data_IF_324642993256
#
_entry.id   IF_324642993256
#
_cell.length_a   1.000
_cell.length_b   1.000
_cell.length_c   1.000
_cell.angle_alpha   90.00
_cell.angle_beta   90.00
_cell.angle_gamma   90.00
#
_symmetry.space_group_name_H-M   'P 1'
#
loop_
_entity.id
_entity.type
_entity.pdbx_description
1 polymer ?
#
# COMPACT_ATOMS: atom_id res chain seq x y z
N UNK A 1 -19.57 8.59 -12.18
CA UNK A 1 -19.58 8.19 -11.08
C UNK A 1 -19.58 8.48 -9.60
N UNK A 2 -20.84 8.35 -8.37
CA UNK A 2 -20.22 8.34 -7.25
C UNK A 2 -18.97 8.14 -6.68
N UNK A 3 -18.09 9.07 -6.22
CA UNK A 3 -16.86 8.78 -4.98
C UNK A 3 -17.52 8.39 -3.25
N UNK A 4 -16.56 8.10 -2.73
CA UNK A 4 -16.34 7.84 -0.93
C UNK A 4 -15.46 7.84 -0.77
N UNK A 5 -15.48 8.55 0.73
CA UNK A 5 -14.11 8.80 1.10
C UNK A 5 -13.72 7.52 1.89
N UNK A 6 -12.18 6.72 1.83
CA UNK A 6 -12.08 5.89 1.56
C UNK A 6 -11.03 5.55 3.39
N UNK A 7 -12.14 5.40 3.99
CA UNK A 7 -12.13 5.38 5.44
C UNK A 7 -11.91 6.89 6.24
N UNK A 8 -10.63 7.08 7.34
CA UNK A 8 -10.37 8.14 7.82
C UNK A 8 -9.13 8.76 7.11
N UNK A 9 -9.33 8.61 5.55
CA UNK A 9 -8.21 8.84 4.96
C UNK A 9 -8.59 10.36 3.64
N UNK A 10 -7.72 11.25 3.27
CA UNK A 10 -8.21 12.10 2.11
C UNK A 10 -8.93 11.15 0.70
N UNK A 11 -8.47 10.36 0.55
CA UNK A 11 -8.71 9.50 -0.48
C UNK A 11 -10.26 9.40 -1.13
N UNK A 12 -10.58 10.10 -2.37
CA UNK A 12 -11.69 9.56 -2.56
C UNK A 12 -11.73 9.03 -3.92
N UNK A 13 -12.49 7.34 -3.19
CA UNK A 13 -12.02 6.38 -4.20
C UNK A 13 -13.77 6.13 -5.12
N UNK A 14 -14.27 5.87 -6.04
CA UNK A 14 -15.43 5.40 -6.83
C UNK A 14 -15.81 3.92 -5.33
N UNK A 15 -17.00 3.86 -5.71
CA UNK A 15 -17.51 2.80 -5.02
C UNK A 15 -17.32 1.16 -5.67
N UNK A 16 -16.85 1.30 -6.33
CA UNK A 16 -16.41 -0.21 -7.22
C UNK A 16 -14.80 0.22 -7.37
N UNK A 17 -14.16 -1.18 -6.85
CA UNK A 17 -13.05 -0.89 -7.63
C UNK A 17 -12.52 -1.71 -8.57
N UNK A 18 -11.80 -1.54 -9.34
CA UNK A 18 -11.03 -2.71 -10.42
C UNK A 18 -10.00 -3.54 -9.92
N UNK A 19 -10.27 -4.75 -9.67
CA UNK A 19 -9.62 -5.81 -9.43
C UNK A 19 -8.55 -6.40 -10.09
N UNK A 20 -7.45 -5.94 -10.55
CA UNK A 20 -6.24 -5.94 -11.76
C UNK A 20 -5.44 -7.64 -11.34
N UNK A 21 -6.20 -8.61 -10.89
CA UNK A 21 -5.50 -10.23 -10.51
C UNK A 21 -5.37 -10.95 -11.68
N UNK A 22 -6.32 -10.66 -12.61
CA UNK A 22 -6.35 -11.71 -13.94
C UNK A 22 -5.96 -10.83 -15.24
N UNK A 23 -4.98 -10.10 -14.76
CA UNK A 23 -4.05 -9.01 -15.93
C UNK A 23 -2.73 -9.41 -15.63
N UNK A 24 -1.79 -9.99 -16.97
CA UNK A 24 -0.65 -10.28 -16.71
C UNK A 24 0.06 -10.93 -17.92
N UNK A 25 1.45 -11.61 -18.04
CA UNK A 25 1.72 -12.59 -18.78
C UNK A 25 0.88 -14.09 -19.43
N UNK A 26 0.61 -14.01 -20.44
CA UNK A 26 -0.42 -15.12 -21.33
C UNK A 26 -0.48 -16.46 -20.45
N UNK A 27 0.53 -16.58 -19.57
CA UNK A 27 0.56 -18.21 -18.94
C UNK A 27 0.02 -18.05 -17.95
N UNK A 28 0.00 -17.13 -17.14
CA UNK A 28 -0.56 -16.39 -15.39
C UNK A 28 -1.81 -15.48 -15.90
N UNK A 29 -2.44 -15.04 -16.88
CA UNK A 29 -3.28 -14.13 -17.15
C UNK A 29 -3.52 -13.57 -18.50
N UNK A 30 -4.26 -12.86 -18.07
CA UNK A 30 -4.90 -12.02 -19.53
C UNK A 30 -3.35 -11.25 -20.12
N UNK A 31 -3.38 -10.99 -21.10
CA UNK A 31 -2.83 -10.34 -21.95
C UNK A 31 -2.92 -8.86 -21.55
N UNK A 32 -1.83 -7.90 -22.07
CA UNK A 32 -1.90 -6.39 -22.37
C UNK A 32 -3.22 -6.13 -22.87
N UNK A 33 -2.85 -6.55 -24.49
CA UNK A 33 -3.91 -6.27 -25.30
C UNK A 33 -5.48 -6.15 -25.04
N UNK A 34 -5.76 -7.69 -24.16
CA UNK A 34 -7.24 -7.71 -23.88
C UNK A 34 -7.42 -7.39 -22.44
N UNK A 35 -6.18 -7.00 -21.69
CA UNK A 35 -6.62 -5.94 -20.25
C UNK A 35 -6.61 -4.76 -20.35
N UNK A 36 -5.83 -3.71 -21.40
CA UNK A 36 -6.06 -2.57 -21.47
C UNK A 36 -7.49 -1.86 -22.01
N UNK A 37 -8.16 -2.67 -23.00
CA UNK A 37 -9.59 -2.15 -23.35
C UNK A 37 -10.35 -2.12 -21.98
N UNK A 38 -10.42 -2.76 -21.17
CA UNK A 38 -10.94 -2.87 -19.45
C UNK A 38 -10.97 -2.03 -18.87
N UNK A 39 -8.89 -1.33 -18.63
CA UNK A 39 -9.45 -0.62 -18.04
C UNK A 39 -9.45 0.95 -18.16
N UNK A 40 -9.60 1.00 -19.14
CA UNK A 40 -9.97 2.19 -20.33
C UNK A 40 -11.53 1.99 -20.36
N UNK A 41 -12.44 1.29 -20.28
CA UNK A 41 -13.74 1.19 -20.39
C UNK A 41 -13.81 1.55 -18.57
N UNK A 42 -13.35 1.32 -17.81
CA UNK A 42 -13.16 1.62 -16.60
C UNK A 42 -13.41 3.21 -15.95
N UNK A 43 -12.29 3.58 -16.40
CA UNK A 43 -11.83 4.96 -16.25
C UNK A 43 -12.92 5.58 -17.25
N UNK A 44 -13.30 5.28 -18.84
CA UNK A 44 -14.71 5.84 -19.11
C UNK A 44 -15.82 6.01 -18.47
N UNK A 45 -15.97 4.82 -17.72
CA UNK A 45 -17.32 4.94 -16.71
C UNK A 45 -17.05 5.48 -15.37
N UNK A 46 -15.98 6.10 -15.36
CA UNK A 46 -15.81 7.25 -13.86
C UNK A 46 -15.19 6.11 -12.72
N UNK A 47 -14.53 4.91 -12.73
CA UNK A 47 -13.95 4.31 -11.97
C UNK A 47 -12.94 4.74 -11.84
N UNK A 48 -12.13 5.44 -10.84
CA UNK A 48 -10.83 6.18 -10.58
C UNK A 48 -10.01 5.07 -9.41
N UNK A 49 -10.53 3.55 -9.14
CA UNK A 49 -9.80 3.25 -7.84
C UNK A 49 -9.30 1.45 -8.13
N UNK A 50 -7.91 1.04 -8.21
CA UNK A 50 -7.41 0.18 -9.02
C UNK A 50 -6.82 -0.32 -7.58
N UNK A 51 -6.93 -1.95 -8.11
CA UNK A 51 -6.32 -2.95 -7.32
C UNK A 51 -5.65 -3.77 -7.89
N UNK A 52 -4.13 -3.74 -7.46
CA UNK A 52 -2.97 -5.59 -7.84
C UNK A 52 -2.57 -5.69 -6.79
N UNK A 53 -2.07 -6.75 -7.04
CA UNK A 53 -0.77 -6.98 -5.82
C UNK A 53 0.66 -7.28 -6.81
N UNK A 54 2.11 -7.39 -5.99
CA UNK A 54 3.25 -7.82 -6.29
C UNK A 54 3.25 -8.99 -7.38
N UNK A 55 2.50 -9.88 -6.40
CA UNK A 55 2.84 -11.28 -7.03
C UNK A 55 1.27 -11.43 -7.90
N UNK A 56 0.71 -10.59 -8.71
CA UNK A 56 -0.08 -11.22 -9.54
C UNK A 56 0.93 -11.05 -11.02
N UNK A 57 0.65 -11.93 -11.65
CA UNK A 57 1.10 -12.63 -12.28
C UNK A 57 2.72 -12.32 -12.39
N UNK A 58 3.84 -12.82 -11.28
CA UNK A 58 4.83 -12.34 -10.86
C UNK A 58 5.25 -10.84 -11.40
N UNK A 59 4.29 -10.37 -10.88
CA UNK A 59 4.44 -8.84 -11.12
C UNK A 59 3.80 -7.95 -12.25
N UNK A 60 3.79 -9.22 -13.77
CA UNK A 60 3.13 -8.44 -15.32
C UNK A 60 2.08 -7.99 -14.83
N UNK A 61 1.10 -8.07 -13.77
CA UNK A 61 -0.25 -7.23 -13.54
C UNK A 61 0.05 -5.62 -13.24
N UNK A 62 0.62 -5.14 -12.53
CA UNK A 62 1.78 -3.93 -11.95
C UNK A 62 2.41 -3.28 -13.30
N UNK A 63 2.97 -3.91 -14.13
CA UNK A 63 3.55 -3.32 -15.38
C UNK A 63 2.21 -3.19 -16.15
N UNK A 64 1.54 -3.62 -16.62
CA UNK A 64 0.04 -3.52 -17.28
C UNK A 64 -0.16 -2.99 -17.33
N UNK A 65 -0.93 -2.11 -15.71
CA UNK A 65 -1.71 -1.27 -15.29
C UNK A 65 -1.04 0.25 -14.78
N UNK A 66 0.10 -0.11 -15.01
CA UNK A 66 1.30 1.01 -15.04
C UNK A 66 1.22 1.84 -16.09
N UNK A 67 0.88 0.71 -17.37
CA UNK A 67 1.08 1.51 -18.91
C UNK A 67 -0.11 2.11 -19.08
N UNK A 68 -1.34 1.53 -19.05
CA UNK A 68 -2.56 2.02 -18.73
C UNK A 68 -3.12 2.94 -18.79
N UNK A 69 -2.31 2.97 -17.34
CA UNK A 69 -3.06 4.54 -16.19
C UNK A 69 -2.22 5.53 -17.01
N UNK A 70 -0.90 5.45 -17.31
CA UNK A 70 -0.02 6.40 -17.64
C UNK A 70 -0.55 6.78 -19.33
N UNK A 71 -1.18 6.20 -19.77
CA UNK A 71 -1.60 6.81 -21.64
C UNK A 71 -3.19 6.82 -21.04
N UNK A 72 -3.70 6.52 -20.35
CA UNK A 72 -5.45 6.96 -19.80
C UNK A 72 -5.93 7.57 -18.56
N UNK A 73 -5.14 8.19 -18.02
CA UNK A 73 -5.52 9.09 -16.78
C UNK A 73 -4.54 10.09 -16.21
N UNK A 74 -4.77 10.81 -15.33
CA UNK A 74 -3.90 11.67 -14.69
C UNK A 74 -3.47 11.10 -13.52
N UNK A 75 -2.65 10.99 -13.32
CA UNK A 75 -1.87 9.96 -11.73
C UNK A 75 -2.56 10.35 -10.51
N UNK A 76 -2.72 12.09 -10.58
CA UNK A 76 -3.34 12.68 -9.22
C UNK A 76 -5.53 12.46 -9.77
N UNK A 77 -5.68 11.67 -10.41
CA UNK A 77 -7.16 11.49 -10.54
C UNK A 77 -7.83 10.03 -10.30
N UNK A 78 -6.46 9.33 -10.04
CA UNK A 78 -6.66 7.70 -9.70
C UNK A 78 -5.73 7.19 -8.28
N UNK A 79 -6.58 6.30 -7.55
CA UNK A 79 -6.76 5.89 -6.60
C UNK A 79 -6.18 4.32 -7.14
N UNK A 80 -4.66 4.27 -6.41
CA UNK A 80 -3.73 2.73 -7.28
C UNK A 80 -3.39 1.97 -5.32
N UNK A 81 -3.76 0.90 -5.31
CA UNK A 81 -3.44 0.43 -4.45
C UNK A 81 -2.73 -1.24 -4.82
N UNK A 82 -1.69 -1.58 -4.03
CA UNK A 82 -0.92 -3.29 -4.18
C UNK A 82 -0.97 -3.30 -3.30
N UNK A 83 -0.03 -4.81 -2.95
CA UNK A 83 -0.28 -5.85 -1.88
C UNK A 83 1.21 -6.02 -2.02
N UNK A 84 1.62 -6.95 -0.55
CA UNK A 84 3.08 -7.40 -0.49
C UNK A 84 2.51 -8.72 0.42
N UNK A 85 3.08 -9.69 0.17
CA UNK A 85 3.37 -11.03 1.38
C UNK A 85 4.00 -12.09 0.47
N UNK A 86 3.19 -12.76 -0.88
CA UNK A 86 3.64 -14.03 -1.32
C UNK A 86 5.01 -13.51 -2.75
N UNK A 87 5.34 -15.03 -2.18
CA UNK A 87 7.37 -15.12 -3.23
C UNK A 87 6.42 -14.66 -4.60
N UNK A 88 7.82 -13.96 -4.79
CA UNK A 88 8.07 -13.18 -6.18
C UNK A 88 9.54 -14.27 -6.80
N UNK A 89 9.79 -14.13 -8.03
CA UNK A 89 10.67 -14.54 -8.71
C UNK A 89 12.31 -14.35 -7.66
N UNK A 90 12.30 -12.72 -7.59
CA UNK A 90 13.13 -11.97 -6.71
C UNK A 90 13.08 -11.90 -5.35
N UNK A 91 12.09 -12.67 -4.70
CA UNK A 91 12.03 -12.06 -3.21
C UNK A 91 11.12 -13.17 -3.03
N UNK A 92 11.12 -13.58 -1.45
CA UNK A 92 10.65 -14.81 -0.40
C UNK A 92 9.78 -14.32 0.06
N UNK A 93 8.67 -15.07 0.65
CA UNK A 93 7.68 -15.15 0.91
C UNK A 93 7.84 -13.95 2.53
N UNK A 94 6.67 -13.27 2.96
CA UNK A 94 6.35 -12.77 3.73
C UNK A 94 6.75 -11.24 4.28
N UNK A 95 6.83 -10.28 5.38
CA UNK A 95 6.52 -9.02 6.00
C UNK A 95 7.73 -8.96 6.64
N UNK A 96 8.41 -9.40 6.16
CA UNK A 96 10.10 -8.85 6.78
C UNK A 96 10.22 -7.37 6.18
N UNK A 97 11.09 -6.88 7.05
CA UNK A 97 11.51 -5.19 6.79
C UNK A 97 11.87 -5.02 5.11
N UNK A 98 12.78 -6.15 5.15
CA UNK A 98 13.77 -6.21 3.80
C UNK A 98 12.70 -6.65 2.95
N UNK A 99 11.64 -7.65 2.71
CA UNK A 99 10.60 -8.01 1.89
C UNK A 99 9.57 -6.45 1.64
N UNK A 100 9.04 -6.06 2.72
CA UNK A 100 8.48 -4.47 2.50
C UNK A 100 9.45 -3.79 1.65
N UNK A 101 10.26 -3.32 2.13
CA UNK A 101 11.33 -1.89 1.13
C UNK A 101 11.55 -2.24 0.15
N UNK A 102 11.86 -3.58 -0.39
CA UNK A 102 12.22 -3.90 -1.75
C UNK A 102 11.09 -4.28 -2.70
N UNK A 103 9.87 -4.80 -1.74
CA UNK A 103 8.35 -4.87 -2.97
C UNK A 103 8.00 -3.47 -3.12
N UNK A 104 8.04 -2.44 -2.32
CA UNK A 104 7.38 -1.41 -2.55
C UNK A 104 8.22 -0.98 -3.75
N UNK A 105 9.23 -1.19 -3.63
CA UNK A 105 10.44 -0.24 -5.23
C UNK A 105 10.22 -0.66 -6.19
N UNK A 106 10.13 -2.23 -5.97
CA UNK A 106 10.00 -3.03 -7.47
C UNK A 106 8.59 -2.58 -7.96
N UNK A 107 7.65 -2.22 -6.78
CA UNK A 107 6.09 -2.19 -7.30
C UNK A 107 6.14 -0.78 -7.89
N UNK A 108 6.50 0.08 -7.39
CA UNK A 108 7.22 1.42 -7.32
C UNK A 108 7.32 1.28 -9.40
N UNK A 109 8.75 0.26 -9.67
CA UNK A 109 8.87 0.48 -10.99
C UNK A 109 8.28 -0.53 -12.00
N UNK A 110 7.27 -1.20 -11.57
CA UNK A 110 7.05 -2.14 -12.68
C UNK A 110 5.26 -0.59 -13.00
N UNK A 111 5.04 -0.30 -11.50
CA UNK A 111 3.86 0.74 -11.91
C UNK A 111 4.35 2.34 -12.74
N UNK A 112 5.39 2.32 -13.10
CA UNK A 112 6.35 3.75 -13.61
C UNK A 112 5.62 4.98 -12.42
N UNK A 113 5.33 4.68 -11.26
CA UNK A 113 4.89 5.84 -10.42
C UNK A 113 6.23 6.08 -9.14
N UNK A 114 5.66 7.02 -8.66
CA UNK A 114 6.72 8.15 -7.39
C UNK A 114 5.88 7.43 -6.08
N UNK A 115 4.84 7.20 -6.13
CA UNK A 115 3.69 6.70 -5.08
C UNK A 115 2.87 5.90 -5.45
N UNK A 116 2.67 4.77 -4.70
CA UNK A 116 1.42 4.44 -4.25
C UNK A 116 0.22 4.90 -3.75
N UNK A 117 -1.34 4.91 -3.54
CA UNK A 117 -2.16 5.69 -2.50
C UNK A 117 -2.23 4.64 -1.32
N UNK A 118 -2.49 3.17 -1.76
CA UNK A 118 -2.56 2.14 -0.78
C UNK A 118 -1.39 0.86 -0.75
N UNK A 119 -0.48 0.79 -0.09
CA UNK A 119 0.49 -0.30 0.61
C UNK A 119 -0.42 -0.90 1.61
N UNK A 120 -0.62 -2.78 1.05
CA UNK A 120 -1.69 -3.20 1.86
C UNK A 120 -0.59 -4.58 2.52
N UNK A 121 -0.96 -4.94 3.40
CA UNK A 121 -0.33 -6.49 3.93
C UNK A 121 -1.53 -7.47 3.28
N UNK A 122 -0.53 -8.22 2.12
CA UNK A 122 -2.08 -9.22 1.69
C UNK A 122 -2.76 -10.33 2.67
N UNK A 123 -1.44 -11.05 3.50
CA UNK A 123 -1.83 -11.57 4.90
C UNK A 123 -1.06 -11.15 6.05
N UNK A 124 -1.49 -11.94 6.79
CA UNK A 124 -0.72 -12.43 8.44
C UNK A 124 0.79 -13.17 8.01
N UNK A 125 1.54 -12.31 8.88
CA UNK A 125 3.06 -12.93 8.65
C UNK A 125 2.93 -13.79 10.17
N UNK A 126 2.95 -15.06 10.29
CA UNK A 126 3.24 -15.81 11.45
C UNK A 126 5.15 -15.76 12.04
N UNK A 127 5.88 -15.75 10.86
CA UNK A 127 6.99 -15.38 11.36
C UNK A 127 8.07 -14.42 11.59
N UNK A 128 7.33 -13.28 10.79
CA UNK A 128 7.54 -11.79 11.34
C UNK A 128 7.08 -11.14 12.19
N UNK A 129 7.78 -10.58 13.37
CA UNK A 129 6.80 -10.04 14.45
C UNK A 129 6.26 -8.45 14.00
N UNK A 130 5.34 -8.71 14.45
CA UNK A 130 4.40 -7.90 13.94
C UNK A 130 4.82 -5.72 14.18
N UNK A 131 5.37 -5.64 15.45
CA UNK A 131 6.46 -4.90 15.25
C UNK A 131 7.32 -4.30 14.26
N UNK A 132 7.97 -5.08 13.50
CA UNK A 132 8.85 -5.01 12.33
C UNK A 132 8.37 -4.85 11.20
N UNK A 133 7.03 -6.03 11.39
CA UNK A 133 6.31 -5.20 10.04
C UNK A 133 5.64 -3.80 9.82
N UNK A 134 5.05 -3.24 10.99
CA UNK A 134 4.35 -1.84 11.31
C UNK A 134 5.24 -0.81 11.32
N UNK A 135 7.17 -0.95 11.63
CA UNK A 135 7.67 -0.33 11.55
C UNK A 135 8.64 -0.11 10.05
N UNK A 136 8.17 -1.11 9.60
CA UNK A 136 8.44 -1.11 7.94
C UNK A 136 7.69 -0.35 6.70
N UNK A 137 6.47 -0.73 7.49
CA UNK A 137 4.87 0.13 6.78
C UNK A 137 5.10 1.65 7.11
N UNK A 138 5.55 1.53 8.40
CA UNK A 138 5.56 3.18 8.96
C UNK A 138 6.86 4.17 7.77
N UNK A 139 8.09 3.38 7.65
CA UNK A 139 9.07 3.76 7.07
C UNK A 139 8.21 4.03 5.64
N UNK A 140 7.71 3.26 5.21
CA UNK A 140 7.13 3.19 3.23
C UNK A 140 5.98 4.31 3.54
N UNK A 141 5.81 4.64 4.62
CA UNK A 141 4.82 5.99 4.13
C UNK A 141 5.57 7.02 4.87
N UNK A 142 6.59 7.16 5.72
CA UNK A 142 7.02 8.65 5.39
C UNK A 142 8.16 8.67 4.69
N UNK A 143 8.28 7.87 3.92
CA UNK A 143 9.35 7.93 2.70
C UNK A 143 8.32 8.45 1.40
N UNK A 144 6.93 8.78 1.50
CA UNK A 144 6.11 9.02 0.34
C UNK A 144 5.66 8.32 -0.52
N UNK A 145 6.67 7.00 -0.34
CA UNK A 145 6.32 5.77 -1.45
C UNK A 145 4.96 5.21 -1.51
N UNK A 146 4.26 5.24 -0.07
CA UNK A 146 3.11 4.95 0.19
C UNK A 146 2.34 6.03 0.58
N UNK A 147 0.89 6.64 0.55
CA UNK A 147 0.22 7.34 0.84
C UNK A 147 -0.39 7.45 2.23
N UNK A 148 -0.90 6.21 2.06
CA UNK A 148 -1.29 4.80 3.34
C UNK A 148 -1.81 3.46 3.45
N UNK A 149 -1.12 2.56 4.34
CA UNK A 149 -0.82 1.65 4.23
C UNK A 149 -2.86 0.71 4.51
N UNK A 150 -2.65 -0.27 4.52
CA UNK A 150 -3.82 -1.09 4.83
C UNK A 150 -3.66 -2.58 5.04
N UNK A 151 -4.68 -3.53 5.21
CA UNK A 151 -4.24 -5.18 5.54
C UNK A 151 -5.43 -5.72 4.99
N UNK A 152 -5.10 -6.93 4.38
CA UNK A 152 -5.74 -7.72 3.26
C UNK A 152 -5.90 -9.36 4.41
N UNK A 153 -6.96 -10.16 4.69
CA UNK A 153 -6.82 -11.46 5.27
C UNK A 153 -6.17 -11.86 6.30
N UNK A 154 -6.90 -11.36 7.65
CA UNK A 154 -6.22 -12.07 8.93
C UNK A 154 -7.38 -11.87 9.71
N UNK A 155 -7.60 -12.36 11.35
CA UNK A 155 -8.49 -12.84 12.47
C UNK A 155 -8.41 -11.22 12.89
N UNK A 156 -9.36 -10.60 12.58
CA UNK A 156 -10.13 -9.68 13.77
C UNK A 156 -9.10 -9.76 15.02
N UNK A 157 -9.13 -10.24 15.43
CA UNK A 157 -7.88 -10.05 16.61
C UNK A 157 -6.49 -9.89 16.78
N UNK A 158 -5.88 -9.94 15.61
CA UNK A 158 -4.54 -9.56 14.74
C UNK A 158 -5.22 -8.49 14.05
N UNK A 159 -5.74 -7.93 13.67
CA UNK A 159 -6.07 -6.90 13.01
C UNK A 159 -6.22 -5.92 14.00
N UNK A 160 -6.68 -6.24 15.24
CA UNK A 160 -7.12 -4.94 16.43
C UNK A 160 -5.67 -4.98 17.13
N UNK A 161 -4.69 -6.11 17.42
CA UNK A 161 -3.27 -6.01 17.97
C UNK A 161 -2.73 -4.68 16.70
N UNK A 162 -2.95 -4.82 15.76
CA UNK A 162 -1.96 -4.10 14.84
C UNK A 162 -2.14 -2.92 14.88
N UNK A 163 -3.47 -2.28 15.06
CA UNK A 163 -4.33 -1.09 15.52
C UNK A 163 -3.52 -0.72 16.75
N UNK A 164 -3.79 -1.84 17.68
CA UNK A 164 -3.39 -1.42 18.77
C UNK A 164 -1.70 -0.60 19.23
N UNK A 165 -0.86 -1.44 18.56
CA UNK A 165 0.84 -0.90 18.56
C UNK A 165 0.67 0.15 17.93
N UNK A 166 -0.08 0.20 16.65
CA UNK A 166 -0.08 1.46 15.89
C UNK A 166 -0.37 2.37 16.49
N UNK A 167 -1.40 2.74 17.64
CA UNK A 167 -2.04 3.77 18.61
C UNK A 167 -0.99 3.80 19.46
N UNK A 168 -0.22 2.93 20.43
CA UNK A 168 0.56 2.99 21.64
C UNK A 168 1.97 3.89 20.83
N UNK A 169 2.12 3.21 19.23
CA UNK A 169 3.47 3.88 19.02
C UNK A 169 3.53 5.53 18.89
N UNK A 170 2.42 6.18 18.48
CA UNK A 170 1.94 7.89 18.14
C UNK A 170 2.27 7.92 19.35
N UNK A 171 1.46 7.95 20.48
CA UNK A 171 1.48 8.01 21.65
C UNK A 171 2.59 8.11 22.39
N UNK A 172 3.54 7.05 22.26
CA UNK A 172 4.94 7.23 23.06
C UNK A 172 5.78 7.67 22.19
N UNK A 173 5.50 8.32 20.97
CA UNK A 173 6.53 8.92 20.11
C UNK A 173 5.36 10.12 19.42
N UNK A 174 6.30 11.33 20.13
CA UNK A 174 5.70 12.39 19.11
C UNK A 174 6.30 13.24 18.43
N UNK A 175 6.13 13.30 16.99
CA UNK A 175 7.03 14.01 15.86
C UNK A 175 6.80 14.94 16.19
N UNK A 176 7.92 15.54 16.35
CA UNK A 176 8.29 17.09 16.56
C UNK A 176 9.47 17.69 15.38
N UNK A 177 9.02 18.80 15.15
CA UNK A 177 9.01 19.58 13.46
C UNK A 177 10.16 20.96 14.19
N UNK A 178 11.73 21.04 13.76
CA UNK A 178 12.49 21.82 14.21
C UNK A 178 11.72 23.32 13.21
N UNK A 179 11.39 24.01 14.21
CA UNK A 179 10.69 25.07 13.47
C UNK A 179 11.62 26.26 12.79
N UNK A 180 13.30 25.93 12.94
CA UNK A 180 14.25 26.61 11.97
C UNK A 180 14.38 25.91 10.87
N UNK A 181 14.88 24.80 10.55
CA UNK A 181 15.41 24.01 9.61
C UNK A 181 14.07 23.05 8.82
N UNK A 182 13.12 22.45 9.77
CA UNK A 182 11.98 22.16 9.08
C UNK A 182 12.38 20.32 9.46
N UNK A 183 13.32 20.36 9.58
CA UNK A 183 13.64 19.12 10.14
C UNK A 183 12.63 18.04 11.46
N UNK A 184 12.31 17.06 10.76
CA UNK A 184 11.35 15.91 12.15
C UNK A 184 12.04 15.03 12.91
N UNK A 185 11.82 14.98 13.89
CA UNK A 185 12.63 13.62 14.58
C UNK A 185 11.58 13.25 15.45
N UNK A 186 11.41 11.64 15.88
CA UNK A 186 10.35 11.30 16.89
C UNK A 186 10.91 11.46 17.77
N UNK A 187 10.33 11.97 18.77
CA UNK A 187 10.49 12.18 20.69
C UNK A 187 9.97 11.36 21.74
N UNK A 188 11.17 10.57 22.20
CA UNK A 188 9.86 9.92 23.40
C UNK A 188 8.72 10.56 24.34
N UNK A 189 7.83 10.61 24.26
CA UNK A 189 6.98 11.48 25.05
C UNK A 189 6.56 10.96 26.25
N UNK A 190 7.46 11.22 26.98
CA UNK A 190 7.63 10.92 29.03
C UNK A 190 6.35 11.46 29.52
N UNK A 191 5.17 11.93 29.21
CA UNK A 191 4.37 12.53 29.89
C UNK A 191 3.66 11.53 30.57
N UNK A 192 3.23 11.06 30.14
CA UNK A 192 1.95 9.58 30.90
C UNK A 192 3.31 8.52 31.59
N UNK A 193 4.04 8.51 31.53
CA UNK A 193 4.69 7.73 32.96
C UNK A 193 4.90 8.00 34.02
N UNK A 194 4.32 9.12 34.34
CA UNK A 194 3.95 9.28 36.10
C UNK A 194 2.89 9.36 36.51
N UNK A 195 2.48 7.89 36.96
CA UNK A 195 1.61 7.58 38.23
C UNK A 195 1.61 5.88 38.21
N UNK A 196 2.54 5.24 39.01
CA UNK A 196 2.71 5.57 40.50
C UNK A 196 3.52 4.77 41.13
N UNK A 197 3.96 5.18 42.04
CA UNK A 197 4.43 4.26 43.34
C UNK A 197 3.43 3.62 44.54
#
# INVERSE_FOLDING_TARGET
>A
MKTVRLGQTDLQVSRLCLGCMTYGDPLRGNPEESSRPLIKQALDAGINFFDTANSYSDGSSEEILGRALKDYAQRDQVVVATKVYFPLSNLSQGLSRTNILQSIDDSLTRLGMEYVDLLQIHRWDYVTPIEETLEALDQVVRSGKARYIGASSMHATQFAQALQLQLIGREIFKRETCDKCGSTWDKLDLSGTSQGD
#
